data_IF_447155004657
#
_entry.id   IF_447155004657
#
_cell.length_a   1.000
_cell.length_b   1.000
_cell.length_c   1.000
_cell.angle_alpha   90.00
_cell.angle_beta   90.00
_cell.angle_gamma   90.00
#
_symmetry.space_group_name_H-M   'P 1'
#
loop_
_entity.id
_entity.type
_entity.pdbx_description
1 polymer ?
#
# COMPACT_ATOMS: atom_id res chain seq x y z
N UNK A 1 -17.04 -18.96 -1.77
CA UNK A 1 -17.49 -19.98 -0.68
C UNK A 1 -15.84 -18.88 0.36
N UNK A 2 -16.25 -19.22 1.48
CA UNK A 2 -15.49 -18.64 2.42
C UNK A 2 -13.89 -19.09 2.51
N UNK A 3 -13.59 -20.59 1.75
CA UNK A 3 -12.35 -20.92 2.13
C UNK A 3 -11.62 -21.01 0.18
N UNK A 4 -12.22 -20.19 -0.27
CA UNK A 4 -12.37 -19.49 -2.07
C UNK A 4 -10.98 -18.64 -1.66
N UNK A 5 -9.97 -19.29 -2.41
CA UNK A 5 -8.76 -18.24 -2.59
C UNK A 5 -9.02 -17.10 -3.27
N UNK A 6 -8.06 -16.10 -3.00
CA UNK A 6 -8.77 -14.43 -3.10
C UNK A 6 -7.82 -13.82 -4.23
N UNK A 7 -8.09 -13.63 -5.44
CA UNK A 7 -7.10 -13.06 -5.91
C UNK A 7 -6.72 -11.63 -5.29
N UNK A 8 -4.80 -11.88 -6.26
CA UNK A 8 -4.50 -10.87 -5.03
C UNK A 8 -4.13 -8.75 -5.85
N UNK A 9 -4.33 -8.09 -4.89
CA UNK A 9 -4.25 -6.83 -5.28
C UNK A 9 -3.30 -6.50 -5.91
N UNK A 10 -3.15 -5.41 -6.98
CA UNK A 10 -2.54 -5.54 -7.85
C UNK A 10 -0.84 -4.54 -7.37
N UNK A 11 -0.40 -4.56 -8.36
CA UNK A 11 1.06 -3.74 -7.58
C UNK A 11 1.26 -2.67 -7.05
N UNK A 12 0.13 -1.52 -7.28
CA UNK A 12 -0.06 -0.71 -6.91
C UNK A 12 -1.00 -0.29 -5.29
N UNK A 13 -1.13 -1.47 -4.68
CA UNK A 13 -1.70 -1.64 -3.99
C UNK A 13 -1.05 -2.29 -3.18
N UNK A 14 -0.31 -3.07 -3.60
CA UNK A 14 1.22 -3.82 -2.75
C UNK A 14 1.91 -2.77 -2.45
N UNK A 15 2.21 -1.60 -3.09
CA UNK A 15 2.90 -0.28 -2.97
C UNK A 15 2.07 0.56 -2.09
N UNK A 16 1.13 0.69 -1.93
CA UNK A 16 0.30 1.39 -1.04
C UNK A 16 0.68 0.92 0.19
N UNK A 17 0.06 -0.50 0.35
CA UNK A 17 0.01 -1.42 1.74
C UNK A 17 1.58 -0.89 2.46
N UNK A 18 2.72 -1.28 1.46
CA UNK A 18 4.30 -1.08 2.29
C UNK A 18 4.21 0.53 2.63
N UNK A 19 3.91 1.50 2.01
CA UNK A 19 4.06 2.32 1.76
C UNK A 19 2.86 3.23 3.19
N UNK A 20 2.15 2.83 3.50
CA UNK A 20 0.90 3.07 4.77
C UNK A 20 1.70 2.86 5.87
N UNK A 21 3.02 2.07 6.32
CA UNK A 21 3.31 1.40 7.37
C UNK A 21 4.36 2.65 7.24
N UNK A 22 4.97 3.37 6.21
CA UNK A 22 6.17 3.95 6.23
C UNK A 22 5.20 5.70 6.55
N UNK A 23 4.10 5.72 5.93
CA UNK A 23 3.42 7.47 6.02
C UNK A 23 2.89 7.43 7.39
N UNK A 24 2.69 5.76 8.27
CA UNK A 24 1.84 6.09 9.80
C UNK A 24 2.85 6.36 10.52
N UNK A 25 4.57 5.82 10.34
CA UNK A 25 5.45 5.93 11.02
C UNK A 25 5.93 7.20 11.06
N UNK A 26 5.79 7.99 9.63
CA UNK A 26 6.21 9.22 9.69
C UNK A 26 5.12 10.55 10.11
N UNK A 27 3.67 10.02 9.98
CA UNK A 27 2.60 10.49 10.86
C UNK A 27 3.47 10.61 12.23
N UNK A 28 3.48 9.41 13.09
CA UNK A 28 3.39 9.56 14.44
C UNK A 28 4.91 10.33 14.99
N UNK A 29 5.88 10.18 14.10
CA UNK A 29 7.06 11.39 14.38
C UNK A 29 6.43 13.12 14.34
N UNK A 30 5.48 13.15 12.99
CA UNK A 30 4.93 14.47 13.34
C UNK A 30 3.61 14.71 14.54
N UNK A 31 2.77 13.99 15.10
CA UNK A 31 2.39 13.55 16.17
C UNK A 31 3.31 14.03 17.46
N UNK A 32 4.20 13.44 17.95
CA UNK A 32 5.27 13.64 18.80
C UNK A 32 5.96 15.22 18.89
N UNK A 33 5.83 15.97 17.97
CA UNK A 33 6.36 17.03 17.53
C UNK A 33 5.10 18.07 17.57
N UNK A 34 3.91 17.60 17.43
CA UNK A 34 2.56 18.31 17.39
C UNK A 34 1.38 17.72 17.49
N UNK A 35 0.72 17.29 18.24
CA UNK A 35 -0.64 16.67 18.58
C UNK A 35 -1.79 17.52 18.18
N UNK A 36 -1.59 18.28 17.55
CA UNK A 36 -2.93 19.18 16.74
C UNK A 36 -2.50 18.87 15.59
N UNK A 37 -1.58 18.16 14.80
CA UNK A 37 -1.12 17.72 13.47
C UNK A 37 -2.13 16.37 13.01
N UNK A 38 -1.71 15.70 14.35
CA UNK A 38 -2.49 14.46 14.27
C UNK A 38 -3.89 13.97 14.27
N UNK A 39 -4.91 15.44 14.63
CA UNK A 39 -6.04 15.01 14.63
C UNK A 39 -6.29 15.45 12.80
N UNK A 40 -5.65 16.38 12.56
CA UNK A 40 -5.63 16.79 10.99
C UNK A 40 -5.73 15.64 10.22
N UNK A 41 -4.57 14.90 10.57
CA UNK A 41 -3.98 13.71 9.37
C UNK A 41 -4.94 12.87 9.62
N UNK A 42 -5.79 12.21 10.84
CA UNK A 42 -7.05 11.60 11.00
C UNK A 42 -8.12 11.86 10.31
N UNK A 43 -7.69 13.17 10.31
CA UNK A 43 -9.22 13.40 9.04
C UNK A 43 -9.64 12.92 7.73
N UNK A 44 -10.73 13.06 7.05
CA UNK A 44 -11.37 12.55 5.93
C UNK A 44 -10.19 13.32 4.45
N UNK A 45 -9.86 14.40 4.95
CA UNK A 45 -9.58 15.67 4.44
C UNK A 45 -7.69 14.94 4.43
N UNK A 46 -7.16 14.41 5.38
CA UNK A 46 -5.92 13.67 5.87
C UNK A 46 -5.44 12.15 5.45
N UNK A 47 -6.76 11.76 4.93
CA UNK A 47 -6.54 10.10 4.51
C UNK A 47 -6.39 10.96 2.95
N UNK A 48 -7.70 11.90 2.29
CA UNK A 48 -7.46 11.91 0.67
C UNK A 48 -6.20 12.74 0.60
N UNK A 49 -5.17 13.58 1.32
CA UNK A 49 -3.58 13.71 1.21
C UNK A 49 -2.96 12.75 1.32
N UNK A 50 -3.34 11.77 2.50
CA UNK A 50 -1.93 10.23 1.63
C UNK A 50 -2.53 9.68 0.78
N UNK A 51 -3.76 9.52 0.06
CA UNK A 51 -4.03 8.52 -1.04
C UNK A 51 -3.48 9.65 -2.12
N UNK A 52 -3.58 10.53 -2.28
CA UNK A 52 -2.90 11.51 -3.10
C UNK A 52 -1.21 11.51 -3.23
N UNK A 53 -0.74 11.75 -2.20
CA UNK A 53 0.65 11.01 -1.99
C UNK A 53 1.01 10.08 -2.36
N UNK A 54 0.78 9.04 -2.29
CA UNK A 54 0.72 7.64 -2.82
C UNK A 54 0.50 7.24 -4.63
N UNK A 55 -0.47 8.45 -4.53
CA UNK A 55 -0.57 7.92 -6.17
C UNK A 55 0.56 8.67 -6.74
N UNK A 56 1.26 10.25 -6.38
CA UNK A 56 2.71 10.93 -6.67
C UNK A 56 3.82 10.01 -6.35
N UNK A 57 4.08 9.68 -5.72
CA UNK A 57 4.87 8.60 -5.33
C UNK A 57 4.95 7.50 -5.82
N UNK A 58 4.03 6.67 -6.56
CA UNK A 58 4.16 6.05 -7.30
C UNK A 58 4.43 6.10 -8.45
N UNK A 59 3.79 7.28 -9.14
CA UNK A 59 4.21 7.76 -10.56
C UNK A 59 5.47 8.31 -10.63
N UNK A 60 6.33 8.45 -9.39
CA UNK A 60 7.62 8.83 -9.55
C UNK A 60 8.92 7.54 -9.37
N UNK A 61 8.24 6.50 -9.51
CA UNK A 61 8.92 5.60 -9.04
C UNK A 61 9.84 5.19 -10.22
N UNK A 62 11.21 4.82 -10.27
CA UNK A 62 11.75 4.58 -11.94
C UNK A 62 11.70 3.28 -12.33
N UNK A 63 11.59 2.62 -13.32
CA UNK A 63 11.13 2.06 -13.83
C UNK A 63 11.63 -0.13 -13.12
N UNK A 64 12.82 0.23 -12.63
CA UNK A 64 13.43 -0.72 -11.90
C UNK A 64 12.58 -0.94 -10.34
N UNK A 65 12.53 0.45 -9.53
CA UNK A 65 11.59 0.34 -8.23
C UNK A 65 10.47 -0.03 -8.72
N UNK A 66 9.43 -0.02 -9.85
CA UNK A 66 8.28 -0.20 -10.43
C UNK A 66 8.29 -1.39 -10.71
N UNK A 67 9.24 -2.18 -10.90
CA UNK A 67 9.60 -3.35 -12.02
C UNK A 67 9.57 -4.33 -10.44
N UNK A 68 10.21 -3.77 -9.00
CA UNK A 68 9.99 -4.92 -7.96
C UNK A 68 9.15 -4.86 -7.42
N UNK A 69 7.61 -3.88 -7.76
CA UNK A 69 6.80 -4.10 -7.04
C UNK A 69 5.48 -5.07 -8.00
N UNK A 70 5.96 -5.07 -9.02
CA UNK A 70 5.56 -5.76 -10.08
C UNK A 70 5.80 -7.49 -10.15
N UNK A 71 7.49 -7.58 -9.73
CA UNK A 71 8.07 -8.59 -9.18
C UNK A 71 6.79 -9.36 -8.11
N UNK A 72 6.86 -8.78 -7.04
CA UNK A 72 5.96 -9.14 -5.81
C UNK A 72 4.74 -9.16 -6.36
N UNK A 73 3.82 -8.33 -7.15
CA UNK A 73 2.54 -8.69 -7.27
C UNK A 73 2.60 -10.40 -8.59
N UNK A 74 3.52 -10.71 -9.35
CA UNK A 74 3.92 -11.60 -10.15
C UNK A 74 3.61 -13.41 -9.08
N UNK A 75 4.43 -12.88 -8.04
CA UNK A 75 5.08 -13.69 -6.78
C UNK A 75 3.54 -14.25 -6.16
N UNK A 76 2.46 -13.57 -5.79
CA UNK A 76 1.53 -13.38 -5.24
C UNK A 76 0.47 -13.93 -6.28
N UNK A 77 -0.07 -13.38 -7.96
CA UNK A 77 -0.54 -14.03 -8.71
C UNK A 77 -0.13 -15.15 -8.44
N UNK A 78 0.83 -16.18 -8.46
CA UNK A 78 1.39 -17.28 -8.87
C UNK A 78 1.24 -18.09 -7.55
N UNK A 79 1.12 -17.23 -6.46
CA UNK A 79 0.94 -18.44 -4.96
C UNK A 79 -0.60 -18.63 -5.15
N UNK A 80 -1.61 -17.75 -5.31
CA UNK A 80 -2.82 -17.30 -5.66
C UNK A 80 -3.18 -18.67 -6.62
N UNK A 81 -2.48 -19.02 -7.47
CA UNK A 81 -2.84 -19.85 -8.99
C UNK A 81 -2.94 -21.16 -8.53
N UNK A 82 -1.69 -21.36 -7.60
CA UNK A 82 -1.70 -22.89 -6.80
C UNK A 82 -2.48 -22.79 -5.41
N UNK A 83 -3.03 -22.40 -4.68
CA UNK A 83 -4.18 -22.39 -4.07
C UNK A 83 -5.31 -22.49 -4.72
N UNK A 84 -5.81 -22.16 -5.85
CA UNK A 84 -7.14 -21.95 -6.13
C UNK A 84 -6.62 -23.22 -7.06
N UNK A 85 -5.61 -24.31 -7.43
CA UNK A 85 -5.83 -25.47 -8.20
C UNK A 85 -5.59 -26.63 -6.74
N UNK A 86 -5.27 -26.27 -5.67
CA UNK A 86 -5.59 -27.03 -4.69
C UNK A 86 -7.02 -27.11 -3.58
N UNK A 87 -7.56 -25.66 -4.86
CA UNK A 87 -8.94 -25.53 -3.65
C UNK A 87 -9.81 -26.88 -4.34
#
# INVERSE_FOLDING_TARGET
>A
DPNEPTYPANAFMLFSDLMRDDIKAERDRVVLEDPAAALAAGSEAGLMNVTKTLGKRWRMLSADERDHYFALWRDKVSAYKIALRDY
#
